data_IF_168674010221
#
_entry.id   IF_168674010221
#
_cell.length_a   1.000
_cell.length_b   1.000
_cell.length_c   1.000
_cell.angle_alpha   90.00
_cell.angle_beta   90.00
_cell.angle_gamma   90.00
#
_symmetry.space_group_name_H-M   'P 1'
#
loop_
_entity.id
_entity.type
_entity.pdbx_description
1 polymer ?
#
# COMPACT_ATOMS: atom_id res chain seq x y z
N UNK A 1 5.49 -24.20 5.71
CA UNK A 1 6.33 -23.98 4.99
C UNK A 1 5.69 -23.79 3.49
N UNK A 2 4.24 -25.13 3.32
CA UNK A 2 3.56 -25.48 2.37
C UNK A 2 2.64 -24.46 1.94
N UNK A 3 1.91 -23.96 3.03
CA UNK A 3 0.91 -23.01 3.20
C UNK A 3 0.69 -21.46 2.84
N UNK A 4 1.77 -20.97 2.82
CA UNK A 4 1.91 -19.98 2.16
C UNK A 4 2.38 -19.48 0.64
N UNK A 5 2.27 -20.33 0.11
CA UNK A 5 2.09 -20.26 -1.60
C UNK A 5 1.31 -20.35 -2.15
N UNK A 6 0.28 -20.96 -1.40
CA UNK A 6 -1.19 -21.40 -2.32
C UNK A 6 -1.89 -20.14 -2.41
N UNK A 7 -1.75 -19.05 -1.63
CA UNK A 7 -2.07 -17.76 -1.72
C UNK A 7 -2.42 -16.76 -2.96
N UNK A 8 -0.83 -17.02 -3.20
CA UNK A 8 -0.10 -16.69 -4.39
C UNK A 8 -0.10 -16.60 -5.27
N UNK A 9 -0.58 -18.48 -5.48
CA UNK A 9 -0.92 -18.99 -7.16
C UNK A 9 -2.34 -18.16 -7.71
N UNK A 10 -2.70 -17.70 -6.65
CA UNK A 10 -4.37 -17.03 -7.47
C UNK A 10 -4.14 -15.23 -8.15
N UNK A 11 -4.04 -14.91 -9.25
CA UNK A 11 -3.48 -14.19 -9.53
C UNK A 11 -4.36 -12.76 -9.36
N UNK A 12 -5.76 -13.12 -8.80
CA UNK A 12 -6.74 -11.96 -8.04
C UNK A 12 -6.42 -11.73 -6.98
N UNK A 13 -5.97 -12.66 -6.21
CA UNK A 13 -5.38 -12.01 -4.67
C UNK A 13 -4.69 -11.15 -4.72
N UNK A 14 -3.33 -11.87 -5.19
CA UNK A 14 -2.29 -10.74 -5.58
C UNK A 14 -2.69 -9.61 -5.99
N UNK A 15 -3.39 -9.24 -7.20
CA UNK A 15 -3.87 -8.14 -7.40
C UNK A 15 -4.50 -7.22 -6.18
N UNK A 16 -5.22 -8.18 -5.75
CA UNK A 16 -6.41 -7.33 -4.55
C UNK A 16 -5.43 -6.99 -3.27
N UNK A 17 -4.16 -8.13 -2.93
CA UNK A 17 -3.21 -7.52 -1.90
C UNK A 17 -2.25 -6.46 -2.16
N UNK A 18 -2.06 -6.00 -3.74
CA UNK A 18 -1.09 -4.61 -3.84
C UNK A 18 -2.53 -3.56 -3.91
N UNK A 19 -3.37 -3.84 -4.67
CA UNK A 19 -4.25 -2.62 -4.23
C UNK A 19 -4.53 -2.11 -3.21
N UNK A 20 -4.58 -2.98 -1.88
CA UNK A 20 -5.05 -2.98 -0.54
C UNK A 20 -3.75 -2.13 0.05
N UNK A 21 -2.17 -2.31 -0.16
CA UNK A 21 -1.40 -1.58 0.25
C UNK A 21 -1.03 0.00 -0.72
N UNK A 22 -1.69 -0.09 -1.62
CA UNK A 22 -2.08 1.25 -2.78
C UNK A 22 -3.05 2.16 -1.42
N UNK A 23 -4.27 1.54 -1.28
CA UNK A 23 -4.83 2.14 -0.66
C UNK A 23 -4.77 2.83 0.55
N UNK A 24 -4.00 1.59 1.98
CA UNK A 24 -3.37 2.05 2.81
C UNK A 24 -2.47 3.10 2.35
N UNK A 25 -1.99 3.45 2.28
CA UNK A 25 -0.91 4.74 1.76
C UNK A 25 -0.92 5.77 0.97
N UNK A 26 -2.49 5.87 0.49
CA UNK A 26 -2.85 7.14 0.12
C UNK A 26 -2.83 8.28 1.11
N UNK A 27 -3.34 7.85 2.18
CA UNK A 27 -3.78 8.82 3.23
C UNK A 27 -1.86 9.77 3.46
N UNK A 28 -0.97 9.12 3.68
CA UNK A 28 0.55 9.18 4.04
C UNK A 28 1.00 9.57 2.94
N UNK A 29 0.73 9.85 1.52
CA UNK A 29 1.40 10.24 0.50
C UNK A 29 0.77 11.55 -0.27
N UNK A 30 1.79 12.28 -0.78
CA UNK A 30 1.08 13.60 -1.20
C UNK A 30 0.31 13.16 -2.62
N UNK A 31 -0.82 13.54 -2.08
CA UNK A 31 -2.43 14.17 -3.57
C UNK A 31 -1.41 14.96 -4.39
N UNK A 32 -1.54 14.57 -5.73
CA UNK A 32 -1.40 15.31 -6.79
C UNK A 32 -2.93 16.24 -7.64
N UNK A 33 -3.91 16.42 -6.39
CA UNK A 33 -5.34 17.15 -6.23
C UNK A 33 -4.99 18.31 -7.15
N UNK A 34 -5.95 18.76 -7.51
CA UNK A 34 -6.17 20.04 -8.02
C UNK A 34 -6.51 21.35 -7.46
N UNK A 35 -6.39 21.06 -5.74
CA UNK A 35 -6.53 21.88 -4.74
C UNK A 35 -4.48 22.30 -4.20
N UNK A 36 -4.59 23.11 -3.88
CA UNK A 36 -2.85 23.95 -4.25
C UNK A 36 -2.47 23.37 -2.42
N UNK A 37 -3.21 22.79 -1.90
CA UNK A 37 -2.88 22.66 -0.29
C UNK A 37 -2.27 20.85 -0.12
N UNK A 38 -1.46 20.11 -0.47
CA UNK A 38 -0.62 19.61 -0.11
C UNK A 38 -1.06 18.81 1.51
N UNK A 39 -2.07 18.16 1.10
CA UNK A 39 -2.16 17.41 2.84
C UNK A 39 -2.15 15.96 2.78
N UNK A 40 -1.12 15.67 3.88
CA UNK A 40 -0.83 14.15 3.77
C UNK A 40 -0.99 13.70 5.95
N UNK A 41 -1.13 12.78 5.88
CA UNK A 41 -1.75 12.60 7.20
C UNK A 41 -0.21 12.26 7.70
N UNK A 42 -0.28 12.77 9.07
CA UNK A 42 0.56 11.96 9.98
C UNK A 42 1.09 10.84 10.48
N UNK A 43 2.06 10.29 10.88
CA UNK A 43 2.32 9.44 10.98
C UNK A 43 1.91 8.88 12.87
N UNK A 44 1.38 9.97 13.68
CA UNK A 44 1.41 9.68 15.18
C UNK A 44 0.47 8.73 15.16
N UNK A 45 -0.38 8.42 14.43
CA UNK A 45 -1.09 7.17 15.01
C UNK A 45 -0.80 5.86 14.64
N UNK A 46 0.06 5.68 13.87
CA UNK A 46 1.05 4.41 13.69
C UNK A 46 1.47 3.93 15.00
N UNK A 47 1.32 3.28 15.45
CA UNK A 47 2.04 2.01 16.52
C UNK A 47 4.00 2.04 16.45
N UNK A 48 4.51 2.64 17.29
CA UNK A 48 5.91 2.66 17.38
C UNK A 48 6.51 1.46 16.94
N UNK A 49 6.06 0.37 17.39
CA UNK A 49 6.30 -0.88 17.33
C UNK A 49 6.12 -1.26 15.79
N UNK A 50 5.36 -0.52 15.23
CA UNK A 50 4.95 -1.40 13.58
C UNK A 50 5.33 -0.29 12.37
N UNK A 51 6.19 0.62 12.91
CA UNK A 51 6.40 1.97 12.06
C UNK A 51 7.37 1.23 11.20
N UNK A 52 8.62 0.22 11.23
CA UNK A 52 9.14 -0.63 10.21
C UNK A 52 8.21 -1.27 8.91
N UNK A 53 6.83 -1.67 9.92
CA UNK A 53 6.39 -2.64 8.52
C UNK A 53 5.06 -1.32 7.97
N UNK A 54 4.87 0.05 8.65
CA UNK A 54 4.50 1.09 8.11
C UNK A 54 5.12 1.31 6.99
N UNK A 55 6.62 1.65 6.72
CA UNK A 55 7.30 2.69 5.92
C UNK A 55 7.64 1.62 4.86
N UNK A 56 7.70 0.18 5.32
CA UNK A 56 7.99 -0.79 4.35
C UNK A 56 6.39 -1.06 3.19
N UNK A 57 5.41 -0.85 3.56
CA UNK A 57 3.96 -0.95 3.03
C UNK A 57 4.31 0.66 1.71
N UNK A 58 4.95 1.29 2.50
CA UNK A 58 5.08 2.80 1.74
C UNK A 58 5.67 2.90 0.50
N UNK A 59 6.84 1.88 0.73
CA UNK A 59 8.08 1.72 -0.13
C UNK A 59 7.57 0.74 -1.45
N UNK A 60 6.77 -0.43 -0.41
CA UNK A 60 5.99 -1.20 -2.01
C UNK A 60 5.05 -0.80 -2.70
N UNK A 61 4.04 0.31 -2.26
CA UNK A 61 3.39 0.84 -3.05
C UNK A 61 3.94 1.77 -3.68
N UNK A 62 5.40 2.61 -3.38
CA UNK A 62 6.29 3.04 -4.46
C UNK A 62 6.82 2.31 -5.72
N UNK A 63 7.08 1.00 -5.45
CA UNK A 63 7.70 0.04 -6.60
C UNK A 63 7.06 -0.09 -7.10
N UNK A 64 5.72 -0.78 -6.51
CA UNK A 64 4.20 -1.28 -7.83
C UNK A 64 3.85 0.02 -8.50
N UNK A 65 3.89 1.45 -8.19
CA UNK A 65 3.48 3.02 -9.03
C UNK A 65 4.43 2.87 -9.66
N UNK A 66 5.68 2.76 -9.43
CA UNK A 66 7.06 3.27 -10.37
C UNK A 66 7.02 1.77 -11.81
N UNK A 67 6.72 0.50 -10.97
CA UNK A 67 7.02 -0.37 -12.19
C UNK A 67 5.64 -0.60 -12.54
N UNK A 68 4.06 -0.12 -12.46
CA UNK A 68 3.47 0.01 -13.55
C UNK A 68 3.40 1.02 -14.63
N UNK A 69 4.21 2.16 -14.84
CA UNK A 69 4.37 3.29 -15.70
C UNK A 69 6.19 2.75 -16.64
N UNK A 70 6.23 1.98 -16.06
CA UNK A 70 8.50 1.64 -16.32
C UNK A 70 7.96 0.30 -16.78
N UNK A 71 7.19 -0.54 -16.99
CA UNK A 71 6.98 -1.84 -17.64
C UNK A 71 8.20 -2.45 -18.49
N UNK A 72 8.93 -1.50 -19.61
CA UNK A 72 9.63 -1.42 -20.29
C UNK A 72 10.84 -1.74 -19.97
N UNK A 73 11.33 -0.97 -19.07
CA UNK A 73 12.51 -1.21 -18.12
C UNK A 73 12.66 -2.16 -17.60
N UNK A 74 11.90 -3.00 -16.70
CA UNK A 74 12.22 -3.92 -15.81
C UNK A 74 11.98 -5.58 -16.52
N UNK A 75 11.70 -5.07 -18.28
CA UNK A 75 11.49 -6.51 -18.82
C UNK A 75 13.13 -7.19 -19.15
N UNK A 76 13.45 -7.88 -19.06
CA UNK A 76 14.20 -9.09 -19.26
C UNK A 76 14.12 -9.62 -20.60
N UNK A 77 15.07 -10.06 -21.58
CA UNK A 77 14.69 -10.89 -22.79
C UNK A 77 15.74 -11.88 -22.38
N UNK A 78 15.02 -13.28 -22.20
CA UNK A 78 15.45 -14.34 -21.67
C UNK A 78 15.74 -15.09 -23.68
N UNK A 79 16.96 -15.21 -23.97
CA UNK A 79 17.24 -15.68 -25.39
C UNK A 79 17.22 -17.53 -24.97
N UNK A 80 15.95 -18.05 -25.62
CA UNK A 80 16.30 -20.16 -25.50
C UNK A 80 17.24 -20.07 -26.35
N UNK A 81 18.13 -21.01 -25.57
CA UNK A 81 18.84 -21.87 -26.62
C UNK A 81 18.36 -23.12 -27.35
N UNK A 82 16.96 -23.42 -26.73
CA UNK A 82 15.97 -23.92 -27.69
C UNK A 82 16.17 -23.72 -29.60
N UNK A 83 16.82 -24.53 -29.99
CA UNK A 83 16.25 -23.84 -31.96
C UNK A 83 14.92 -24.09 -31.72
N UNK A 84 14.53 -22.73 -32.07
CA UNK A 84 12.78 -22.74 -32.57
C UNK A 84 11.81 -21.85 -31.91
N UNK A 85 12.65 -21.55 -31.07
CA UNK A 85 11.48 -21.19 -29.74
C UNK A 85 11.82 -19.47 -29.61
N UNK A 86 10.91 -18.61 -29.70
CA UNK A 86 11.08 -17.39 -29.92
C UNK A 86 11.58 -16.79 -27.91
N UNK A 87 12.25 -15.70 -28.33
CA UNK A 87 12.74 -15.22 -27.17
C UNK A 87 11.28 -14.89 -26.36
N UNK A 88 12.19 -14.89 -24.76
CA UNK A 88 11.12 -14.86 -23.48
C UNK A 88 11.09 -13.39 -23.12
N UNK A 89 10.11 -12.67 -22.83
CA UNK A 89 10.31 -11.22 -22.31
C UNK A 89 9.38 -12.04 -20.77
N UNK A 90 10.21 -11.77 -19.69
CA UNK A 90 9.92 -12.41 -18.41
C UNK A 90 10.20 -10.82 -17.62
N UNK A 91 9.41 -10.46 -16.68
CA UNK A 91 9.21 -9.65 -15.62
C UNK A 91 9.92 -10.35 -14.33
N UNK A 92 11.15 -9.97 -14.08
CA UNK A 92 11.70 -11.07 -12.78
C UNK A 92 11.32 -10.85 -11.50
N UNK A 93 10.28 -9.94 -11.38
CA UNK A 93 9.69 -9.71 -9.83
C UNK A 93 8.62 -8.74 -9.60
N UNK A 94 7.61 -9.63 -9.35
CA UNK A 94 6.61 -8.73 -8.90
C UNK A 94 6.10 -8.28 -7.84
N UNK A 95 6.39 -6.97 -7.74
CA UNK A 95 6.62 -5.93 -6.43
C UNK A 95 4.98 -5.95 -5.54
N UNK A 96 6.01 -5.37 -4.47
CA UNK A 96 4.62 -5.54 -3.58
C UNK A 96 4.44 -6.76 -2.60
N UNK A 97 4.08 -8.06 -3.18
CA UNK A 97 4.07 -9.45 -2.83
C UNK A 97 5.09 -9.94 -1.96
N UNK A 98 5.88 -9.40 -1.66
CA UNK A 98 7.03 -10.00 -0.84
C UNK A 98 6.36 -9.21 0.86
N UNK A 99 5.55 -8.72 0.76
CA UNK A 99 5.00 -8.18 2.31
C UNK A 99 3.54 -9.20 2.70
N UNK A 100 3.06 -9.91 1.55
CA UNK A 100 1.93 -11.02 2.00
C UNK A 100 2.05 -12.32 2.92
N UNK A 101 3.23 -12.38 3.50
CA UNK A 101 3.90 -13.11 4.52
C UNK A 101 3.76 -12.14 5.61
N UNK A 102 3.39 -11.22 5.77
CA UNK A 102 3.04 -10.50 6.77
C UNK A 102 1.63 -10.24 6.93
N UNK A 103 1.13 -10.74 6.03
CA UNK A 103 -0.05 -10.38 5.72
C UNK A 103 -1.59 -10.15 7.42
N UNK A 104 -1.07 -10.83 8.31
CA UNK A 104 -1.63 -10.68 9.85
C UNK A 104 -1.14 -9.28 10.29
N UNK A 105 0.18 -9.10 10.15
CA UNK A 105 1.01 -8.06 11.22
C UNK A 105 0.35 -6.60 10.38
N UNK A 106 0.05 -6.29 8.86
CA UNK A 106 -0.83 -5.63 8.26
C UNK A 106 -2.25 -6.04 8.48
N UNK A 107 -3.11 -6.05 8.46
CA UNK A 107 -4.29 -6.59 9.25
C UNK A 107 -4.00 -5.54 10.82
N UNK A 108 -2.97 -6.36 11.42
CA UNK A 108 -3.16 -5.47 12.98
C UNK A 108 -2.93 -3.86 12.80
N UNK A 109 -1.78 -3.69 12.01
CA UNK A 109 -1.20 -2.36 11.73
C UNK A 109 -2.72 -1.37 11.45
N UNK A 110 -3.47 -2.17 10.33
CA UNK A 110 -4.50 -1.18 9.91
C UNK A 110 -5.58 -0.88 10.89
N UNK A 111 -6.13 -2.06 11.86
CA UNK A 111 -7.03 -2.16 12.90
C UNK A 111 -6.61 -1.35 13.90
N UNK A 112 -5.20 -1.38 14.31
CA UNK A 112 -4.89 -0.51 15.50
C UNK A 112 -4.53 0.88 15.20
N UNK A 113 -4.08 0.69 13.80
CA UNK A 113 -3.72 2.62 13.44
C UNK A 113 -5.40 3.24 13.33
N UNK A 114 -7.01 2.43 12.86
CA UNK A 114 -7.60 2.68 12.95
C UNK A 114 -8.62 3.49 14.26
N UNK A 115 -8.09 2.38 14.95
CA UNK A 115 -8.54 2.65 16.38
C UNK A 115 -7.92 3.70 17.19
N UNK A 116 -6.60 4.13 17.17
CA UNK A 116 -5.73 5.19 17.24
C UNK A 116 -6.81 6.44 17.09
N UNK A 117 -7.24 6.47 15.38
CA UNK A 117 -8.01 7.75 14.89
C UNK A 117 -9.11 8.10 15.85
N UNK A 118 -10.04 6.93 15.43
CA UNK A 118 -11.21 6.95 16.35
C UNK A 118 -11.03 7.47 17.64
N UNK A 119 -10.27 7.03 18.19
CA UNK A 119 -9.96 7.88 20.03
C UNK A 119 -9.61 9.02 19.44
N UNK A 120 -8.66 9.70 18.67
CA UNK A 120 -8.38 11.07 18.23
C UNK A 120 -9.82 11.97 17.67
N UNK A 121 -10.61 11.10 17.32
CA UNK A 121 -12.12 11.55 16.64
C UNK A 121 -12.76 12.03 17.74
N UNK A 122 -12.85 11.40 18.86
CA UNK A 122 -13.84 11.75 20.26
C UNK A 122 -13.24 12.63 20.84
N UNK A 123 -11.46 12.56 21.54
CA UNK A 123 -11.27 13.72 21.63
C UNK A 123 -11.88 15.08 21.20
N UNK A 124 -11.03 15.01 19.85
CA UNK A 124 -11.37 16.30 18.53
C UNK A 124 -13.54 16.79 18.90
N UNK A 125 -13.94 16.15 18.89
CA UNK A 125 -15.62 15.88 19.17
C UNK A 125 -15.84 16.87 20.32
N UNK A 126 -15.02 16.16 21.29
CA UNK A 126 -15.56 16.71 23.03
C UNK A 126 -14.45 18.20 23.05
N UNK A 127 -13.91 18.51 22.15
CA UNK A 127 -12.79 20.10 22.37
C UNK A 127 -13.68 20.84 21.32
N UNK A 128 -14.03 20.46 20.38
CA UNK A 128 -14.77 21.73 19.42
C UNK A 128 -16.29 21.51 19.80
N UNK A 129 -16.97 22.67 20.15
CA UNK A 129 -18.40 22.73 20.35
C UNK A 129 -18.91 22.67 18.96
N UNK A 130 -20.28 21.72 18.86
CA UNK A 130 -21.16 21.42 17.70
C UNK A 130 -21.46 22.36 16.85
N UNK A 131 -21.21 23.63 17.05
CA UNK A 131 -21.39 24.65 15.91
C UNK A 131 -20.66 25.11 15.01
N UNK A 132 -19.04 24.80 14.95
CA UNK A 132 -18.11 24.63 14.04
C UNK A 132 -18.04 23.41 13.15
N UNK A 133 -18.53 22.40 13.65
CA UNK A 133 -18.72 21.66 12.35
C UNK A 133 -20.26 21.48 11.46
N UNK A 134 -20.91 22.01 11.90
CA UNK A 134 -21.69 22.75 10.39
C UNK A 134 -21.44 23.79 9.77
N UNK A 135 -20.54 24.50 9.74
CA UNK A 135 -19.91 25.74 9.05
C UNK A 135 -18.83 25.05 8.10
N UNK A 136 -18.09 23.85 8.47
CA UNK A 136 -17.39 22.80 7.47
C UNK A 136 -18.04 21.75 6.16
N UNK A 137 -19.75 22.00 6.82
CA UNK A 137 -20.33 21.01 5.35
C UNK A 137 -20.77 22.04 4.43
N UNK A 138 -20.93 23.30 4.54
CA UNK A 138 -20.61 24.40 3.19
C UNK A 138 -19.75 24.58 2.41
#
# INVERSE_FOLDING_TARGET
MVKEQKGLDNPLLGAAFRYALIEYSKPYTESRGTVKNKRRLDTAHVPRDMYDLHQRIIDARDQILAHSDLTVLAAKIYMNEIRGMPPLISKNKIHGLEEFKNIDDIQRLIETTLDNMYVEEKRLAEVFPSGLLENLKT
#
